data_IF_811036205783
#
_entry.id   IF_811036205783
#
_cell.length_a   1.000
_cell.length_b   1.000
_cell.length_c   1.000
_cell.angle_alpha   90.00
_cell.angle_beta   90.00
_cell.angle_gamma   90.00
#
_symmetry.space_group_name_H-M   'P 1'
#
loop_
_entity.id
_entity.type
_entity.pdbx_description
1 polymer ?
#
# COMPACT_ATOMS: atom_id res chain seq x y z
N UNK A 1 7.54 26.01 9.18
CA UNK A 1 7.52 24.59 9.01
C UNK A 1 7.89 23.67 7.56
N UNK A 2 8.63 23.07 7.47
CA UNK A 2 9.03 22.48 6.25
C UNK A 2 8.10 21.57 6.04
N UNK A 3 7.41 21.81 4.90
CA UNK A 3 6.19 21.12 4.15
C UNK A 3 7.06 20.47 3.53
N UNK A 4 7.29 18.80 3.80
CA UNK A 4 8.06 17.81 3.35
C UNK A 4 6.32 17.84 1.99
N UNK A 5 6.83 17.91 0.80
CA UNK A 5 5.97 17.03 -0.21
C UNK A 5 6.24 15.68 -0.11
N UNK A 6 5.39 14.59 0.20
CA UNK A 6 5.54 13.36 -0.38
C UNK A 6 5.52 13.25 -1.63
N UNK A 7 7.23 11.87 -1.37
CA UNK A 7 7.69 11.78 -2.66
C UNK A 7 7.43 10.57 -3.06
N UNK A 8 6.14 10.26 -4.48
CA UNK A 8 6.07 8.74 -4.61
C UNK A 8 6.53 8.27 -5.72
N UNK A 9 6.80 6.89 -5.51
CA UNK A 9 8.08 6.01 -6.50
C UNK A 9 6.93 4.75 -6.98
N UNK A 10 6.26 5.05 -8.29
CA UNK A 10 6.02 3.29 -9.00
C UNK A 10 6.98 2.64 -8.83
N UNK A 11 6.32 1.32 -8.65
CA UNK A 11 6.94 0.04 -9.00
C UNK A 11 6.61 -0.77 -9.68
N UNK A 12 6.70 -1.26 -10.33
CA UNK A 12 6.53 -1.99 -11.76
C UNK A 12 6.56 -3.35 -11.57
N UNK A 13 7.12 -4.25 -10.29
CA UNK A 13 7.64 -5.28 -10.08
C UNK A 13 6.00 -6.02 -9.53
N UNK A 14 5.89 -7.32 -10.09
CA UNK A 14 4.85 -7.95 -9.95
C UNK A 14 5.08 -8.67 -8.58
N UNK A 15 3.73 -8.27 -7.78
CA UNK A 15 4.02 -8.51 -5.91
C UNK A 15 2.23 -8.64 -5.79
N UNK A 16 2.47 -9.51 -4.30
CA UNK A 16 1.05 -9.48 -3.87
C UNK A 16 1.04 -8.17 -2.91
N UNK A 17 -0.23 -7.78 -2.46
CA UNK A 17 -0.14 -6.48 -1.96
C UNK A 17 0.42 -6.96 -0.31
N UNK A 18 0.75 -7.46 0.25
CA UNK A 18 1.37 -7.54 1.17
C UNK A 18 3.05 -8.16 0.79
N UNK A 19 2.86 -8.63 -0.47
CA UNK A 19 5.11 -8.50 -0.87
C UNK A 19 4.83 -7.07 -1.04
N UNK A 20 4.18 -6.04 -2.11
CA UNK A 20 4.28 -4.53 -2.19
C UNK A 20 4.70 -3.71 -0.86
N UNK A 21 4.17 -4.10 0.43
CA UNK A 21 4.29 -3.69 1.44
C UNK A 21 5.24 -3.68 2.04
N UNK A 22 5.50 -5.27 2.12
CA UNK A 22 6.95 -5.88 2.83
C UNK A 22 8.34 -4.91 2.08
N UNK A 23 8.23 -5.14 0.65
CA UNK A 23 9.13 -4.50 0.09
C UNK A 23 9.20 -2.66 -0.04
N UNK A 24 8.26 -2.01 -0.01
CA UNK A 24 8.27 -1.27 0.55
C UNK A 24 8.88 -0.33 1.68
N UNK A 25 8.55 -0.74 2.95
CA UNK A 25 9.12 -0.84 4.52
C UNK A 25 10.28 -1.19 4.04
N UNK A 26 10.85 -2.22 3.22
CA UNK A 26 12.38 -2.52 3.21
C UNK A 26 13.48 -1.34 2.41
N UNK A 27 13.22 -0.96 1.54
CA UNK A 27 13.69 -0.01 0.97
C UNK A 27 13.16 1.52 0.97
N UNK A 28 11.99 1.93 1.03
CA UNK A 28 10.97 2.97 1.03
C UNK A 28 10.36 3.32 2.74
N UNK A 29 9.15 4.45 2.87
CA UNK A 29 8.71 4.17 3.70
C UNK A 29 7.52 3.42 3.79
N UNK A 30 6.89 2.98 2.98
CA UNK A 30 5.70 2.41 3.12
C UNK A 30 4.78 2.66 1.74
N UNK A 31 3.66 1.53 1.18
CA UNK A 31 2.76 2.00 0.66
C UNK A 31 1.95 3.47 0.94
N UNK A 32 1.55 3.98 -0.43
CA UNK A 32 0.90 5.29 -0.39
C UNK A 32 -0.49 5.35 0.12
N UNK A 33 -0.64 5.98 1.31
CA UNK A 33 -1.83 6.08 1.85
C UNK A 33 -2.62 7.61 1.52
N UNK A 34 -3.94 7.48 0.81
CA UNK A 34 -4.26 8.88 0.38
C UNK A 34 -4.79 9.90 1.43
N UNK A 35 -4.49 10.31 1.59
CA UNK A 35 -5.71 11.17 2.95
C UNK A 35 -6.58 13.02 2.18
N UNK A 36 -6.25 13.01 1.11
CA UNK A 36 -7.01 13.90 0.22
C UNK A 36 -6.71 13.99 -1.19
N UNK A 37 -7.95 15.05 -1.74
CA UNK A 37 -7.59 14.78 -3.62
C UNK A 37 -6.53 15.05 -3.87
N UNK A 38 -6.14 15.93 -3.33
CA UNK A 38 -4.68 16.36 -4.37
C UNK A 38 -3.40 15.24 -4.20
N UNK A 39 -3.49 14.48 -3.05
CA UNK A 39 -2.51 13.02 -3.29
C UNK A 39 -3.39 12.09 -4.18
N UNK A 40 -4.47 12.22 -4.29
CA UNK A 40 -5.09 11.23 -5.48
C UNK A 40 -4.15 11.77 -6.39
N UNK A 41 -4.84 12.77 -6.91
CA UNK A 41 -4.07 13.22 -7.94
C UNK A 41 -2.88 13.11 -8.73
N UNK A 42 -1.82 13.48 -7.87
CA UNK A 42 -0.52 13.17 -7.44
C UNK A 42 -0.08 11.75 -7.73
N UNK A 43 -0.60 10.47 -7.31
CA UNK A 43 0.12 9.58 -7.00
C UNK A 43 -0.99 8.97 -8.46
N UNK A 44 -2.10 9.01 -8.81
CA UNK A 44 -2.71 9.05 -10.21
C UNK A 44 -1.82 9.70 -10.80
N UNK A 45 -1.33 10.60 -11.41
CA UNK A 45 -0.03 11.25 -12.27
C UNK A 45 1.18 10.48 -12.29
N UNK A 46 1.23 9.70 -11.43
CA UNK A 46 2.51 8.76 -11.53
C UNK A 46 2.32 7.57 -11.55
N UNK A 47 0.87 6.95 -11.72
CA UNK A 47 0.52 5.85 -12.14
C UNK A 47 0.56 5.85 -13.47
N UNK A 48 0.51 6.76 -14.15
CA UNK A 48 0.48 7.20 -16.04
C UNK A 48 1.08 6.17 -16.24
N UNK A 49 2.33 5.97 -16.13
CA UNK A 49 3.35 5.30 -16.74
C UNK A 49 3.10 3.58 -16.26
N UNK A 50 2.70 3.79 -15.87
CA UNK A 50 1.68 1.61 -15.55
C UNK A 50 1.24 1.49 -16.37
N UNK A 51 0.74 0.53 -17.43
CA UNK A 51 0.37 -0.57 -18.02
C UNK A 51 -0.76 -1.45 -17.76
N UNK A 52 -0.58 -1.47 -15.96
CA UNK A 52 -1.40 -2.28 -15.50
C UNK A 52 -1.56 -1.75 -13.72
N UNK A 53 -3.05 -2.37 -13.15
CA UNK A 53 -3.21 -1.72 -11.73
C UNK A 53 -2.03 -1.74 -10.89
N UNK A 54 -1.69 -0.77 -9.98
CA UNK A 54 -0.61 -0.81 -8.88
C UNK A 54 -1.37 -0.65 -7.60
N UNK A 55 -0.52 -1.68 -6.22
CA UNK A 55 -0.69 -1.15 -5.20
C UNK A 55 -0.28 0.14 -4.29
N UNK A 56 -1.72 0.42 -2.88
CA UNK A 56 -1.44 1.56 -2.64
C UNK A 56 -1.75 0.94 -1.30
N UNK A 57 -1.72 1.38 -0.07
CA UNK A 57 -1.95 1.29 1.32
C UNK A 57 -3.14 0.89 2.07
N UNK A 58 -4.01 1.32 0.94
CA UNK A 58 -5.42 0.95 1.43
C UNK A 58 -5.69 -0.86 0.87
N UNK A 59 -6.01 -1.52 2.49
CA UNK A 59 -6.39 -2.85 2.20
C UNK A 59 -7.92 -3.58 2.81
N UNK A 60 -8.23 -3.54 1.70
CA UNK A 60 -10.06 -4.19 1.89
C UNK A 60 -9.37 -5.60 2.75
N UNK A 61 -10.19 -5.68 4.04
CA UNK A 61 -9.67 -7.21 4.86
C UNK A 61 -10.77 -7.37 5.42
N UNK A 62 -11.34 -8.87 4.66
CA UNK A 62 -12.61 -9.34 4.58
C UNK A 62 -12.69 -10.59 6.23
N UNK A 63 -11.38 -10.45 6.99
CA UNK A 63 -10.61 -11.51 7.39
C UNK A 63 -11.63 -11.26 8.87
N UNK A 64 -12.42 -11.30 9.54
CA UNK A 64 -12.90 -11.13 11.18
C UNK A 64 -12.83 -12.09 11.91
N UNK A 65 -12.08 -11.83 13.44
CA UNK A 65 -11.92 -12.50 14.11
C UNK A 65 -13.48 -13.17 15.01
N UNK A 66 -13.49 -14.17 14.89
CA UNK A 66 -14.79 -14.36 15.90
C UNK A 66 -15.32 -14.07 16.92
N UNK A 67 -14.25 -13.38 17.83
CA UNK A 67 -13.72 -12.56 19.09
C UNK A 67 -14.72 -10.84 18.71
N UNK A 68 -14.76 -10.81 17.29
CA UNK A 68 -14.95 -9.20 17.04
C UNK A 68 -13.41 -8.54 16.92
N UNK A 69 -12.35 -8.95 17.39
CA UNK A 69 -11.37 -8.40 17.55
C UNK A 69 -10.79 -7.48 16.01
N UNK A 70 -10.58 -6.55 16.00
CA UNK A 70 -9.21 -6.28 14.68
C UNK A 70 -7.74 -6.41 15.23
N UNK A 71 -7.21 -7.30 14.14
CA UNK A 71 -6.14 -7.43 13.83
C UNK A 71 -5.33 -7.53 12.52
N UNK A 72 -4.32 -6.45 12.23
CA UNK A 72 -3.47 -6.00 11.33
C UNK A 72 -2.41 -7.96 11.35
N UNK A 73 -2.33 -8.65 12.34
CA UNK A 73 -1.57 -9.99 12.23
C UNK A 73 -1.88 -10.76 11.16
N UNK A 74 -1.11 -11.28 9.64
CA UNK A 74 -1.33 -11.87 9.12
C UNK A 74 0.30 -12.81 8.98
N UNK A 75 -0.02 -13.78 8.93
CA UNK A 75 1.11 -14.72 8.92
C UNK A 75 0.64 -16.16 8.09
N UNK A 76 0.49 -15.92 7.09
CA UNK A 76 -0.21 -17.06 6.19
C UNK A 76 0.68 -17.83 5.53
N UNK A 77 1.74 -17.98 5.90
CA UNK A 77 2.73 -19.33 5.96
C UNK A 77 2.05 -20.74 7.36
N UNK A 78 1.85 -20.01 7.83
CA UNK A 78 1.07 -21.27 9.43
C UNK A 78 -0.20 -21.39 8.68
N UNK A 79 -0.87 -20.93 8.09
CA UNK A 79 -2.41 -21.24 6.73
C UNK A 79 -2.55 -21.95 5.78
N UNK A 80 -1.08 -22.49 4.95
CA UNK A 80 -0.92 -22.83 3.92
C UNK A 80 -1.00 -24.42 4.11
#
# INVERSE_FOLDING_TARGET
ASSQTPNYHLILESKTWYGAQRYCRGRYTDLVSIRNQTQNEEVKIKGLNSSTSFWIGLLRDDWQWTDGGNSAYRNWDWWR
#
